data_IF_734336729980
#
_entry.id   IF_734336729980
#
_cell.length_a   1.000
_cell.length_b   1.000
_cell.length_c   1.000
_cell.angle_alpha   90.00
_cell.angle_beta   90.00
_cell.angle_gamma   90.00
#
_symmetry.space_group_name_H-M   'P 1'
#
loop_
_entity.id
_entity.type
_entity.pdbx_description
1 polymer ?
#
# COMPACT_ATOMS: atom_id res chain seq x y z
N UNK A 1 -31.01 3.93 2.86
CA UNK A 1 -30.04 2.64 3.20
C UNK A 1 -28.40 3.12 3.43
N UNK A 2 -27.26 2.55 4.49
CA UNK A 2 -26.29 2.52 4.74
C UNK A 2 -25.54 1.99 3.20
N UNK A 3 -23.99 2.36 2.92
CA UNK A 3 -23.72 1.99 2.19
C UNK A 3 -22.76 0.68 2.17
N UNK A 4 -22.96 0.08 3.61
CA UNK A 4 -22.45 -0.83 4.45
C UNK A 4 -23.87 -1.97 3.97
N UNK A 5 -24.77 -1.58 3.60
CA UNK A 5 -25.87 -2.61 3.28
C UNK A 5 -26.63 -2.33 2.06
N UNK A 6 -25.26 -1.99 0.95
CA UNK A 6 -25.17 -2.41 -0.28
C UNK A 6 -24.49 -3.07 -0.43
N UNK A 7 -23.22 -3.86 0.27
CA UNK A 7 -22.32 -4.73 -0.19
C UNK A 7 -22.89 -6.36 0.15
N UNK A 8 -23.00 -6.89 -0.97
CA UNK A 8 -23.84 -8.69 -0.86
C UNK A 8 -22.39 -9.17 -0.37
N UNK A 9 -21.57 -8.77 -0.37
CA UNK A 9 -20.22 -9.53 0.25
C UNK A 9 -19.49 -8.35 1.75
N UNK A 10 -18.88 -9.17 2.93
CA UNK A 10 -18.27 -8.36 3.74
C UNK A 10 -16.77 -8.06 3.65
N UNK A 11 -16.32 -8.15 2.59
CA UNK A 11 -15.06 -8.14 2.28
C UNK A 11 -14.86 -6.92 1.62
N UNK A 12 -13.91 -6.17 2.03
CA UNK A 12 -13.11 -4.91 1.34
C UNK A 12 -11.61 -5.12 0.82
N UNK A 13 -11.23 -5.31 -0.43
CA UNK A 13 -9.82 -5.50 -1.17
C UNK A 13 -9.34 -4.06 -0.54
N UNK A 14 -8.05 -4.82 0.41
CA UNK A 14 -7.07 -3.84 0.97
C UNK A 14 -6.16 -2.54 -0.26
N UNK A 15 -6.30 -1.42 0.16
CA UNK A 15 -5.86 -0.12 -0.59
C UNK A 15 -3.76 -0.94 -0.42
N UNK A 16 -3.35 -0.98 -1.70
CA UNK A 16 -2.31 -1.45 -1.51
C UNK A 16 -1.59 -0.48 -2.85
N UNK A 17 -1.01 0.54 -2.31
CA UNK A 17 0.24 1.92 -3.11
C UNK A 17 1.51 0.95 -3.55
N UNK A 18 1.73 1.57 -4.42
CA UNK A 18 2.90 1.42 -5.37
C UNK A 18 1.90 0.10 -6.84
N UNK A 19 1.07 0.76 -7.17
CA UNK A 19 0.69 0.12 -8.13
C UNK A 19 0.01 -1.77 -8.15
N UNK A 20 -0.24 -1.73 -6.92
CA UNK A 20 -1.13 -3.39 -6.53
C UNK A 20 -2.66 -3.05 -6.66
N UNK A 21 -2.90 -1.97 -6.04
CA UNK A 21 -4.13 -2.15 -6.06
C UNK A 21 -4.88 -1.15 -7.63
N UNK A 22 -5.00 -2.04 -8.50
CA UNK A 22 -5.56 -1.67 -9.92
C UNK A 22 -6.59 -0.63 -9.88
N UNK A 23 -7.27 -0.46 -10.90
CA UNK A 23 -8.70 -0.35 -11.70
C UNK A 23 -9.01 -1.47 -11.27
N UNK A 24 -8.20 -2.48 -12.38
CA UNK A 24 -8.98 -3.71 -12.53
C UNK A 24 -8.98 -4.53 -11.20
N UNK A 25 -8.59 -4.45 -10.43
CA UNK A 25 -8.64 -5.25 -8.89
C UNK A 25 -9.92 -4.79 -8.38
N UNK A 26 -9.65 -3.28 -7.81
CA UNK A 26 -10.57 -2.34 -7.38
C UNK A 26 -12.48 -2.87 -8.13
N UNK A 27 -11.93 -3.05 -9.29
CA UNK A 27 -13.82 -3.46 -10.16
C UNK A 27 -13.70 -4.69 -10.02
N UNK A 28 -12.83 -5.53 -9.95
CA UNK A 28 -13.57 -6.84 -10.18
C UNK A 28 -13.53 -6.95 -8.61
N UNK A 29 -12.88 -6.66 -7.33
CA UNK A 29 -13.29 -7.32 -5.90
C UNK A 29 -15.28 -6.74 -5.79
N UNK A 30 -15.41 -5.11 -6.21
CA UNK A 30 -16.82 -5.03 -6.19
C UNK A 30 -17.99 -5.84 -6.80
N UNK A 31 -17.18 -6.25 -8.16
CA UNK A 31 -17.96 -6.98 -9.09
C UNK A 31 -18.29 -8.86 -8.57
N UNK A 32 -17.36 -9.02 -7.44
CA UNK A 32 -17.95 -10.06 -6.65
C UNK A 32 -18.85 -9.67 -5.51
N UNK A 33 -19.18 -8.27 -4.94
CA UNK A 33 -19.98 -8.27 -4.55
C UNK A 33 -19.16 -7.76 -2.99
N UNK A 34 -18.04 -7.10 -3.22
CA UNK A 34 -17.44 -7.03 -2.21
C UNK A 34 -16.74 -5.16 -2.31
N UNK A 35 -16.25 -4.45 -1.12
CA UNK A 35 -15.77 -3.21 -1.75
C UNK A 35 -14.20 -3.12 -2.10
N UNK A 36 -14.41 -2.82 -3.45
CA UNK A 36 -13.18 -2.45 -3.89
C UNK A 36 -12.41 -1.53 -3.61
N UNK A 37 -10.51 -1.15 -3.48
CA UNK A 37 -10.29 -0.26 -3.60
C UNK A 37 -9.17 0.45 -4.15
N UNK A 38 -8.99 1.56 -4.65
CA UNK A 38 -7.62 2.09 -5.35
C UNK A 38 -6.97 2.64 -3.74
N UNK A 39 -5.57 2.45 -4.21
CA UNK A 39 -4.42 3.19 -3.19
C UNK A 39 -4.34 4.47 -3.92
N UNK A 40 -4.22 5.72 -3.32
CA UNK A 40 -3.53 6.99 -4.10
C UNK A 40 -2.20 7.49 -3.15
N UNK A 41 -1.82 7.15 -2.92
CA UNK A 41 -0.73 6.87 -1.99
C UNK A 41 0.32 6.69 -3.39
N UNK A 42 1.60 7.75 -3.47
CA UNK A 42 2.92 7.61 -4.11
C UNK A 42 2.49 7.93 -6.16
N UNK A 43 0.95 8.40 -5.69
CA UNK A 43 0.13 8.43 -7.03
C UNK A 43 0.02 10.04 -7.01
N UNK A 44 0.14 10.85 -8.60
CA UNK A 44 -0.05 12.11 -8.55
C UNK A 44 -2.03 12.35 -8.56
N UNK A 45 -2.30 13.54 -8.29
CA UNK A 45 -4.06 13.70 -8.21
C UNK A 45 -4.43 13.48 -9.66
N UNK A 46 -3.47 13.67 -11.20
CA UNK A 46 -4.38 13.29 -12.32
C UNK A 46 -4.26 11.85 -12.02
N UNK A 47 -3.30 11.37 -12.19
CA UNK A 47 -3.34 9.05 -12.03
C UNK A 47 -4.81 9.01 -11.40
N UNK A 48 -4.56 9.68 -10.12
CA UNK A 48 -5.60 9.52 -9.05
C UNK A 48 -7.25 9.70 -9.93
N UNK A 49 -7.47 10.77 -10.24
CA UNK A 49 -8.33 10.75 -11.18
C UNK A 49 -8.98 9.84 -12.38
N UNK A 50 -7.80 9.87 -13.02
CA UNK A 50 -7.88 8.80 -14.67
C UNK A 50 -7.84 7.90 -13.63
N UNK A 51 -7.57 6.51 -12.52
CA UNK A 51 -7.82 5.69 -12.08
C UNK A 51 -9.12 5.95 -11.37
N UNK A 52 -9.79 6.50 -10.94
CA UNK A 52 -11.31 6.53 -10.22
C UNK A 52 -11.90 6.71 -11.54
N UNK A 53 -11.99 7.39 -12.35
CA UNK A 53 -12.62 7.39 -13.89
C UNK A 53 -12.66 6.01 -14.38
N UNK A 54 -11.62 5.28 -14.65
CA UNK A 54 -11.44 4.17 -15.14
C UNK A 54 -12.25 3.09 -14.15
N UNK A 55 -12.31 2.91 -12.98
CA UNK A 55 -13.00 1.99 -12.13
C UNK A 55 -14.51 2.33 -12.36
N UNK A 56 -14.94 3.48 -12.65
CA UNK A 56 -16.30 3.70 -13.21
C UNK A 56 -16.88 3.41 -14.72
N UNK A 57 -15.57 2.97 -15.62
CA UNK A 57 -15.91 2.56 -16.87
C UNK A 57 -16.24 0.94 -16.74
N UNK A 58 -15.44 0.69 -15.31
CA UNK A 58 -15.49 -1.15 -15.50
C UNK A 58 -16.53 -1.46 -15.00
N UNK A 59 -17.24 -1.01 -13.49
CA UNK A 59 -18.06 -0.98 -12.75
C UNK A 59 -19.00 -0.24 -12.40
N UNK A 60 -20.42 -0.72 -12.01
CA UNK A 60 -21.15 0.07 -11.67
C UNK A 60 -21.66 -0.12 -10.06
N UNK A 61 -20.68 -0.98 -9.59
CA UNK A 61 -20.62 -1.02 -7.97
C UNK A 61 -19.96 -0.50 -6.96
N UNK A 62 -20.35 -0.18 -5.91
CA UNK A 62 -19.78 1.06 -4.91
C UNK A 62 -18.38 0.14 -4.83
N UNK A 63 -16.66 1.12 -4.99
CA UNK A 63 -15.96 1.12 -4.86
C UNK A 63 -15.19 2.37 -4.28
N UNK A 64 -14.06 2.19 -3.28
CA UNK A 64 -13.26 3.60 -2.86
C UNK A 64 -12.17 3.71 -3.04
N UNK A 65 -11.29 4.86 -2.48
CA UNK A 65 -9.94 5.16 -2.44
C UNK A 65 -9.20 5.39 -1.19
N UNK A 66 -7.55 5.43 -1.29
CA UNK A 66 -7.45 5.66 0.06
C UNK A 66 -6.50 6.73 -0.10
N UNK A 67 -5.96 7.50 0.86
CA UNK A 67 -5.31 8.29 0.66
C UNK A 67 -3.97 7.95 1.84
N UNK A 68 -2.55 8.91 1.61
CA UNK A 68 -1.55 8.90 2.57
C UNK A 68 -1.89 10.29 3.53
N UNK A 69 -1.76 10.36 4.85
CA UNK A 69 -1.88 11.41 5.52
C UNK A 69 -0.94 12.15 5.97
N UNK A 70 -0.02 12.71 5.34
CA UNK A 70 1.33 13.35 5.68
C UNK A 70 1.65 13.80 7.17
N UNK A 71 2.84 13.31 7.87
CA UNK A 71 3.17 13.34 8.96
C UNK A 71 4.29 14.64 8.82
N UNK A 72 4.24 15.61 9.81
CA UNK A 72 6.01 16.68 9.90
C UNK A 72 7.07 15.49 10.40
N UNK A 73 8.36 15.89 9.99
CA UNK A 73 9.23 14.64 10.61
C UNK A 73 10.12 16.24 11.41
N UNK A 74 10.29 15.95 12.36
CA UNK A 74 11.47 16.45 12.90
C UNK A 74 12.66 16.11 12.16
N UNK A 75 13.32 17.02 11.42
CA UNK A 75 14.70 17.10 10.48
C UNK A 75 16.04 16.67 11.28
N UNK A 76 15.50 18.12 12.23
CA UNK A 76 16.71 18.34 12.78
C UNK A 76 17.55 17.20 13.68
N UNK A 77 16.65 16.45 14.30
CA UNK A 77 16.19 15.40 14.86
C UNK A 77 17.11 13.85 14.11
N UNK A 78 16.49 13.83 12.74
CA UNK A 78 16.77 12.81 12.08
C UNK A 78 17.79 13.04 10.96
N UNK A 79 17.84 13.76 10.53
CA UNK A 79 18.68 14.24 9.22
C UNK A 79 20.36 13.34 9.22
N UNK A 80 21.21 13.35 10.78
CA UNK A 80 22.17 12.71 10.52
C UNK A 80 22.14 11.49 10.61
N UNK A 81 21.10 10.93 11.12
CA UNK A 81 20.93 9.31 10.73
C UNK A 81 20.34 8.81 9.82
N UNK A 82 19.76 9.63 9.09
CA UNK A 82 19.24 9.93 7.30
C UNK A 82 20.28 9.96 6.54
N UNK A 83 21.29 10.49 6.70
CA UNK A 83 22.85 10.73 5.93
C UNK A 83 23.54 9.51 6.30
N UNK A 84 24.16 9.11 7.35
CA UNK A 84 24.34 7.74 7.79
C UNK A 84 23.67 6.85 7.21
N UNK A 85 22.76 6.35 7.05
CA UNK A 85 21.83 5.24 6.67
C UNK A 85 21.53 5.48 4.81
N UNK A 86 22.09 6.59 3.87
CA UNK A 86 22.15 7.21 2.98
C UNK A 86 23.62 6.70 2.61
N UNK A 87 24.65 6.75 3.25
CA UNK A 87 26.11 6.35 3.30
C UNK A 87 25.92 4.93 3.01
N UNK A 88 25.59 4.53 3.98
CA UNK A 88 25.73 2.69 4.12
C UNK A 88 24.86 2.25 2.79
N UNK A 89 23.73 2.70 2.31
CA UNK A 89 23.12 2.35 1.05
C UNK A 89 23.95 3.04 -0.17
N UNK A 90 24.47 3.17 -0.27
CA UNK A 90 25.12 3.96 -1.53
C UNK A 90 26.30 2.88 -2.14
N UNK A 91 27.10 1.88 -1.51
CA UNK A 91 27.35 0.67 -1.75
C UNK A 91 26.30 -0.16 -2.48
N UNK A 92 25.43 -0.55 -2.26
CA UNK A 92 23.82 -1.07 -2.67
C UNK A 92 23.31 -0.49 -4.31
N UNK A 93 22.88 0.64 -3.95
CA UNK A 93 23.15 1.20 -5.20
C UNK A 93 24.14 1.36 -6.30
N UNK A 94 25.49 1.68 -6.10
CA UNK A 94 26.41 1.22 -7.02
C UNK A 94 25.92 -0.09 -7.79
N UNK A 95 25.72 -1.08 -6.98
CA UNK A 95 26.24 -2.72 -7.24
C UNK A 95 24.69 -3.16 -8.28
N UNK A 96 23.93 -1.92 -8.17
CA UNK A 96 22.19 -2.20 -8.73
C UNK A 96 22.28 -0.98 -10.39
N UNK A 97 23.64 -0.20 -10.31
CA UNK A 97 23.33 0.36 -11.46
C UNK A 97 22.98 1.86 -11.16
N UNK A 98 22.72 1.88 -10.02
CA UNK A 98 21.68 3.18 -9.74
C UNK A 98 22.27 3.81 -8.59
N UNK A 99 21.66 5.42 -8.08
CA UNK A 99 21.48 5.91 -7.41
C UNK A 99 20.98 6.14 -5.86
N UNK A 100 21.73 6.37 -4.60
CA UNK A 100 20.29 6.57 -3.77
C UNK A 100 19.71 7.67 -4.19
N UNK A 101 18.34 7.85 -3.98
CA UNK A 101 17.59 8.75 -4.50
C UNK A 101 17.92 9.88 -3.58
N UNK A 102 16.95 11.26 -3.82
CA UNK A 102 17.32 12.30 -3.05
C UNK A 102 15.98 12.55 -2.18
N UNK A 103 15.64 12.99 -0.98
CA UNK A 103 14.61 13.14 -0.23
C UNK A 103 14.34 13.99 -0.60
N UNK A 104 12.84 14.32 0.22
CA UNK A 104 12.45 15.76 0.32
C UNK A 104 11.68 15.57 1.56
N UNK A 105 11.94 16.24 2.62
CA UNK A 105 11.53 16.57 3.92
C UNK A 105 9.75 17.07 3.86
N UNK A 106 9.47 17.41 3.27
CA UNK A 106 8.27 18.54 3.02
C UNK A 106 7.13 17.52 2.02
N UNK A 107 7.86 16.85 1.43
CA UNK A 107 6.92 15.59 0.89
C UNK A 107 5.35 15.21 1.39
N UNK A 108 4.59 15.82 0.93
CA UNK A 108 2.63 15.72 1.73
C UNK A 108 2.07 14.67 0.84
N UNK A 109 2.95 14.12 0.06
CA UNK A 109 2.31 12.67 -1.52
C UNK A 109 1.00 13.74 -1.93
N UNK A 110 0.94 15.16 -2.25
CA UNK A 110 -0.19 15.88 -2.85
C UNK A 110 -1.39 16.04 -2.32
N UNK A 111 -1.31 16.04 -0.81
CA UNK A 111 -2.26 16.04 0.13
C UNK A 111 -3.50 16.86 0.17
N UNK A 112 -3.21 18.03 0.22
CA UNK A 112 -4.02 19.22 -0.55
C UNK A 112 -4.84 19.00 -1.46
N UNK A 113 -4.27 18.58 -2.78
CA UNK A 113 -4.70 18.51 -4.41
C UNK A 113 -5.50 16.95 -4.60
N UNK A 114 -4.96 15.98 -3.47
CA UNK A 114 -5.92 14.88 -3.24
C UNK A 114 -7.20 14.32 -2.49
N UNK A 115 -6.96 15.55 -1.54
CA UNK A 115 -8.38 15.68 -1.15
C UNK A 115 -9.42 16.59 -1.50
N UNK A 116 -9.26 17.94 -2.51
CA UNK A 116 -9.75 18.22 -3.28
C UNK A 116 -10.71 17.84 -4.01
N UNK A 117 -9.71 16.71 -4.75
CA UNK A 117 -10.05 15.92 -5.88
C UNK A 117 -10.85 14.94 -5.42
N UNK A 118 -11.27 14.61 -3.71
CA UNK A 118 -11.53 13.37 -3.54
C UNK A 118 -13.10 13.95 -3.27
N UNK A 119 -13.45 15.07 -2.53
CA UNK A 119 -14.32 16.30 -2.47
C UNK A 119 -14.90 16.43 -3.73
N UNK A 120 -14.20 16.97 -4.88
CA UNK A 120 -15.05 17.30 -6.11
C UNK A 120 -15.37 15.57 -6.70
N UNK A 121 -14.68 14.66 -6.91
CA UNK A 121 -14.95 13.34 -7.58
C UNK A 121 -15.71 12.73 -7.09
N UNK A 122 -16.08 12.65 -5.24
CA UNK A 122 -17.12 11.89 -4.53
C UNK A 122 -17.12 10.53 -4.80
N UNK A 123 -15.97 9.89 -4.61
CA UNK A 123 -16.09 8.47 -5.00
C UNK A 123 -17.27 8.14 -3.90
N UNK A 124 -17.52 6.85 -3.26
CA UNK A 124 -18.86 6.45 -2.71
C UNK A 124 -17.92 5.74 -1.43
N UNK A 125 -16.40 5.70 -1.26
CA UNK A 125 -16.14 5.06 -0.27
C UNK A 125 -14.35 6.01 0.29
N UNK A 126 -14.04 6.70 1.04
CA UNK A 126 -12.43 7.33 1.44
C UNK A 126 -11.91 6.55 2.40
N UNK A 127 -11.06 6.17 2.84
CA UNK A 127 -10.22 5.89 3.70
C UNK A 127 -8.76 6.31 3.44
N UNK A 128 -8.43 6.50 4.53
CA UNK A 128 -6.97 6.94 5.33
C UNK A 128 -5.94 6.15 5.62
N UNK A 129 -4.56 6.25 4.89
CA UNK A 129 -3.44 5.64 5.51
C UNK A 129 -2.54 6.26 7.06
N UNK A 130 -1.73 5.97 7.43
CA UNK A 130 -0.71 6.93 8.57
C UNK A 130 -1.15 8.14 9.52
N UNK A 131 -2.65 8.02 9.34
CA UNK A 131 -3.11 8.85 10.39
C UNK A 131 -4.77 9.29 10.03
N UNK A 132 -5.31 9.74 10.64
CA UNK A 132 -6.64 10.53 10.61
C UNK A 132 -5.94 12.00 9.83
N UNK A 133 -6.73 12.72 9.43
CA UNK A 133 -6.96 13.71 8.59
C UNK A 133 -7.38 14.77 9.89
N UNK A 134 -6.68 15.80 9.96
CA UNK A 134 -7.14 17.04 10.79
C UNK A 134 -8.60 17.05 10.65
N UNK A 135 -9.05 17.41 11.93
CA UNK A 135 -11.30 17.32 12.27
C UNK A 135 -11.64 18.66 11.46
N UNK A 136 -10.96 19.33 10.80
CA UNK A 136 -11.87 20.24 9.68
C UNK A 136 -12.08 18.84 8.38
N UNK A 137 -11.11 17.72 8.34
CA UNK A 137 -11.54 17.24 6.99
C UNK A 137 -12.65 16.06 7.18
N UNK A 138 -12.35 15.73 8.40
CA UNK A 138 -13.49 14.07 8.99
C UNK A 138 -14.12 14.57 9.85
N UNK A 139 -15.11 14.76 9.22
CA UNK A 139 -16.57 14.07 10.28
C UNK A 139 -16.02 12.61 9.91
N UNK A 140 -15.76 11.70 10.81
CA UNK A 140 -15.31 10.13 11.09
C UNK A 140 -14.32 9.82 11.03
N UNK A 141 -13.88 9.20 12.18
CA UNK A 141 -13.47 7.62 12.41
C UNK A 141 -11.85 7.87 12.64
N UNK A 142 -11.71 6.62 13.68
CA UNK A 142 -10.40 5.61 13.56
C UNK A 142 -10.64 4.54 13.48
N UNK A 143 -10.25 3.68 12.91
CA UNK A 143 -10.54 2.37 12.73
C UNK A 143 -9.80 1.56 13.74
N UNK A 144 -9.20 1.51 15.41
CA UNK A 144 -9.19 0.90 15.99
C UNK A 144 -10.49 1.06 16.92
N UNK A 145 -11.26 1.65 16.65
CA UNK A 145 -12.63 2.18 16.86
C UNK A 145 -13.51 1.13 15.26
N UNK A 146 -12.93 0.65 14.19
CA UNK A 146 -13.55 -0.02 13.45
C UNK A 146 -13.47 -1.72 14.20
N UNK A 147 -12.66 -1.89 15.17
CA UNK A 147 -12.84 -3.61 15.54
C UNK A 147 -13.74 -3.57 16.52
N UNK A 148 -13.23 -2.36 17.62
CA UNK A 148 -13.73 -2.33 18.34
C UNK A 148 -15.74 -2.16 17.83
N UNK A 149 -15.83 -1.43 16.80
CA UNK A 149 -16.49 -0.99 15.73
C UNK A 149 -17.02 -2.68 15.81
N UNK A 150 -16.37 -3.44 15.23
CA UNK A 150 -16.85 -4.99 14.28
C UNK A 150 -17.90 -6.08 15.21
N UNK A 151 -17.16 -5.78 16.78
CA UNK A 151 -17.41 -6.73 18.06
C UNK A 151 -18.38 -5.90 18.73
N UNK A 152 -18.19 -4.40 18.57
CA UNK A 152 -19.39 -3.52 18.99
C UNK A 152 -20.11 -3.84 18.32
N UNK A 153 -20.07 -4.62 17.25
CA UNK A 153 -21.51 -4.58 15.88
C UNK A 153 -20.85 -3.77 14.47
N UNK A 154 -19.73 -4.44 13.61
CA UNK A 154 -19.80 -3.69 12.41
C UNK A 154 -19.53 -4.87 11.04
N UNK A 155 -19.17 -4.28 10.25
CA UNK A 155 -19.79 -4.93 8.65
C UNK A 155 -18.93 -5.46 7.80
N UNK A 156 -17.83 -5.47 7.95
CA UNK A 156 -16.41 -5.95 7.01
C UNK A 156 -15.14 -6.51 7.52
N UNK A 157 -14.62 -7.17 6.26
CA UNK A 157 -12.81 -7.54 6.66
C UNK A 157 -12.58 -7.07 5.59
N UNK A 158 -11.12 -6.55 5.80
CA UNK A 158 -10.35 -6.08 4.71
C UNK A 158 -9.15 -6.92 4.41
N UNK A 159 -9.45 -7.70 3.22
CA UNK A 159 -8.23 -8.24 2.83
C UNK A 159 -7.23 -7.88 1.69
N UNK A 160 -5.73 -7.74 1.93
CA UNK A 160 -5.25 -7.33 0.93
C UNK A 160 -4.39 -8.40 0.34
N UNK A 161 -2.90 -9.03 0.98
CA UNK A 161 -2.52 -10.28 1.08
C UNK A 161 -2.97 -11.54 -0.13
N UNK A 162 -4.11 -11.86 0.44
CA UNK A 162 -4.65 -12.64 -0.40
C UNK A 162 -4.99 -12.81 -1.77
N UNK A 163 -5.01 -11.44 -1.93
CA UNK A 163 -5.41 -11.18 -3.37
C UNK A 163 -4.06 -10.46 -4.18
N UNK A 164 -2.56 -10.23 -3.41
CA UNK A 164 -1.49 -10.12 -4.03
C UNK A 164 -1.18 -10.34 -5.03
N UNK A 165 -1.45 -11.65 -5.24
CA UNK A 165 -1.57 -12.63 -6.58
C UNK A 165 -2.62 -13.12 -7.40
N UNK A 166 -3.43 -12.01 -7.26
CA UNK A 166 -4.60 -12.21 -8.16
C UNK A 166 -3.74 -11.45 -9.52
N UNK A 167 -5.20 -11.94 -10.74
CA UNK A 167 -4.60 -12.43 -12.03
C UNK A 167 -4.35 -9.91 -12.09
N UNK A 168 -5.90 -9.73 -11.29
CA UNK A 168 -5.96 -7.97 -11.86
C UNK A 168 -4.96 -7.27 -10.66
N UNK A 169 -4.32 -7.79 -10.44
CA UNK A 169 -3.14 -7.41 -9.26
C UNK A 169 -2.31 -6.84 -10.22
N UNK A 170 -1.53 -5.07 -10.03
CA UNK A 170 -0.29 -4.90 -10.59
C UNK A 170 0.65 -5.11 -9.85
N UNK A 171 1.24 -6.03 -8.99
CA UNK A 171 2.25 -6.60 -8.37
C UNK A 171 2.95 -6.67 -9.62
N UNK A 172 4.71 -6.22 -9.26
CA UNK A 172 5.41 -6.69 -10.24
C UNK A 172 5.87 -7.95 -10.53
N UNK A 173 6.18 -8.56 -11.78
CA UNK A 173 6.62 -9.90 -11.96
C UNK A 173 7.72 -10.97 -10.91
N UNK A 174 8.82 -9.57 -10.60
CA UNK A 174 9.96 -9.98 -9.39
C UNK A 174 8.98 -9.95 -7.78
N UNK A 175 8.26 -9.35 -7.66
CA UNK A 175 7.37 -9.61 -6.35
C UNK A 175 6.48 -10.82 -6.15
N UNK A 176 5.88 -10.93 -7.41
CA UNK A 176 5.18 -11.87 -7.09
C UNK A 176 5.95 -13.33 -7.42
N UNK A 177 7.66 -13.36 -7.28
CA UNK A 177 8.11 -14.28 -7.38
C UNK A 177 8.39 -14.77 -6.49
N UNK A 178 9.08 -13.44 -5.71
CA UNK A 178 9.51 -13.27 -4.43
C UNK A 178 8.70 -13.96 -2.90
N UNK A 179 7.16 -13.54 -3.57
CA UNK A 179 5.89 -13.76 -2.25
C UNK A 179 5.81 -15.70 -2.92
N UNK A 180 5.79 -16.33 -4.04
CA UNK A 180 6.16 -17.50 -4.10
C UNK A 180 7.44 -18.32 -3.73
N UNK A 181 8.35 -17.26 -3.95
CA UNK A 181 9.88 -18.37 -3.24
C UNK A 181 9.91 -19.20 -2.01
N UNK A 182 10.73 -20.48 -2.48
CA UNK A 182 10.88 -21.82 -1.54
C UNK A 182 11.93 -21.17 -0.53
N UNK A 183 12.59 -20.16 -1.17
CA UNK A 183 13.92 -19.92 -0.41
C UNK A 183 13.74 -18.30 0.67
N UNK A 184 12.64 -17.85 0.56
CA UNK A 184 12.54 -16.86 1.28
C UNK A 184 11.04 -16.49 2.26
N UNK A 185 11.60 -17.59 3.46
CA UNK A 185 10.16 -18.13 4.38
C UNK A 185 9.75 -18.03 5.40
N UNK A 186 10.70 -16.41 6.25
CA UNK A 186 10.26 -16.21 7.12
C UNK A 186 9.70 -14.43 6.63
N UNK A 187 8.99 -13.86 7.50
CA UNK A 187 7.89 -12.74 7.93
C UNK A 187 8.64 -11.65 9.13
N UNK A 188 9.28 -10.55 8.42
CA UNK A 188 9.30 -9.72 9.54
C UNK A 188 9.22 -8.44 9.29
N UNK A 189 8.75 -7.58 10.80
CA UNK A 189 8.33 -6.31 11.08
C UNK A 189 9.83 -6.16 10.81
N UNK A 190 9.85 -4.59 9.29
CA UNK A 190 10.72 -3.34 9.18
C UNK A 190 10.47 -2.66 8.37
N UNK A 191 11.35 -1.60 9.25
CA UNK A 191 11.45 -0.28 8.72
C UNK A 191 12.77 -0.22 7.53
N UNK A 192 13.33 -1.03 6.95
CA UNK A 192 14.30 -0.96 6.50
C UNK A 192 14.18 -0.38 4.90
N UNK A 193 12.72 -0.27 4.16
CA UNK A 193 12.38 -0.13 3.28
C UNK A 193 12.04 1.81 3.09
N UNK A 194 11.75 2.14 4.14
CA UNK A 194 10.36 2.90 3.97
C UNK A 194 10.62 3.64 4.95
N UNK A 195 11.23 3.48 6.13
CA UNK A 195 11.40 4.55 7.40
C UNK A 195 10.02 4.43 8.34
N UNK A 196 9.16 3.39 7.55
CA UNK A 196 7.85 2.99 8.66
C UNK A 196 7.69 1.05 8.91
N UNK A 197 7.40 0.85 9.88
CA UNK A 197 7.25 -0.20 10.41
C UNK A 197 5.94 -1.30 9.48
N UNK A 198 6.78 -2.17 8.57
CA UNK A 198 5.36 -2.68 7.57
C UNK A 198 5.93 -4.06 7.88
N UNK A 199 4.93 -5.11 7.39
CA UNK A 199 5.46 -6.46 7.12
C UNK A 199 5.88 -6.98 6.17
N UNK A 200 6.67 -7.79 5.87
CA UNK A 200 7.11 -8.28 4.90
C UNK A 200 8.04 -9.06 4.68
N UNK A 201 8.13 -9.93 3.95
CA UNK A 201 8.90 -11.25 3.82
C UNK A 201 10.52 -11.02 3.75
N UNK A 202 11.01 -11.91 4.52
CA UNK A 202 12.09 -11.58 5.20
C UNK A 202 13.39 -11.84 3.89
N UNK A 203 14.67 -10.86 3.80
CA UNK A 203 15.40 -11.22 2.90
C UNK A 203 16.82 -10.01 3.21
N UNK A 204 17.66 -10.31 2.51
CA UNK A 204 19.32 -9.73 2.84
C UNK A 204 19.13 -8.34 3.51
N UNK A 205 18.34 -7.16 2.56
CA UNK A 205 18.14 -6.22 2.66
C UNK A 205 17.81 -5.52 3.94
N UNK A 206 16.23 -6.93 4.66
CA UNK A 206 16.05 -6.44 5.98
C UNK A 206 16.27 -6.96 7.20
N UNK A 207 17.52 -8.17 6.76
CA UNK A 207 18.34 -8.09 7.69
C UNK A 207 19.42 -7.07 8.39
N UNK A 208 20.67 -6.79 6.82
CA UNK A 208 21.35 -5.84 6.86
C UNK A 208 21.08 -4.50 7.78
N UNK A 209 19.83 -3.78 7.31
CA UNK A 209 19.68 -2.45 7.12
C UNK A 209 18.14 -2.36 8.52
N UNK A 210 18.38 -3.44 9.40
CA UNK A 210 17.25 -3.21 10.17
C UNK A 210 17.12 -2.01 11.65
N UNK A 211 18.67 -1.62 11.47
CA UNK A 211 18.37 -0.45 11.98
C UNK A 211 17.91 0.86 11.52
N UNK A 212 17.96 1.18 10.22
CA UNK A 212 17.47 2.03 9.49
C UNK A 212 16.61 3.51 10.08
N UNK A 213 16.78 4.25 9.81
CA UNK A 213 15.61 5.54 10.44
C UNK A 213 14.24 5.24 10.62
N UNK A 214 13.36 5.36 11.60
CA UNK A 214 12.26 5.79 11.65
C UNK A 214 11.48 7.04 10.86
N UNK A 215 12.22 7.48 9.33
CA UNK A 215 11.89 8.72 8.92
C UNK A 215 11.36 8.60 7.52
N UNK A 216 10.09 8.11 7.53
CA UNK A 216 8.76 7.77 6.21
C UNK A 216 8.45 9.20 6.14
N UNK A 217 8.42 9.86 4.56
CA UNK A 217 8.75 8.98 3.22
C UNK A 217 10.36 9.50 2.85
N UNK A 218 10.99 10.14 3.97
CA UNK A 218 12.68 10.31 3.65
C UNK A 218 13.60 8.64 2.98
N UNK A 219 12.75 7.91 4.34
CA UNK A 219 13.84 6.59 3.76
C UNK A 219 13.23 5.77 2.55
N UNK A 220 11.68 6.13 2.34
CA UNK A 220 11.46 5.50 0.98
C UNK A 220 11.60 6.09 0.07
N UNK A 221 11.91 7.45 -0.57
CA UNK A 221 12.49 8.03 -0.83
C UNK A 221 13.83 7.44 -1.32
N UNK A 222 14.94 7.42 -0.02
CA UNK A 222 16.53 7.23 -0.25
C UNK A 222 16.33 6.12 -1.49
N UNK A 223 15.14 4.65 -0.73
CA UNK A 223 15.68 3.60 -1.24
C UNK A 223 15.00 3.39 -2.89
N UNK A 224 14.05 4.38 -2.79
CA UNK A 224 13.27 3.82 -4.39
C UNK A 224 13.99 3.52 -5.63
N UNK A 225 14.88 4.22 -5.90
CA UNK A 225 15.95 3.91 -6.96
C UNK A 225 16.12 2.84 -6.87
N UNK A 226 16.61 1.97 -5.42
CA UNK A 226 17.56 1.02 -5.42
C UNK A 226 16.21 -0.50 -5.67
N UNK A 227 14.62 0.04 -5.09
CA UNK A 227 13.91 -0.81 -5.33
C UNK A 227 13.42 -1.26 -6.46
N UNK A 228 13.62 -0.12 -7.20
CA UNK A 228 13.26 -0.45 -8.68
C UNK A 228 14.38 -1.06 -10.28
N UNK A 229 15.49 -0.67 -9.46
CA UNK A 229 16.53 -1.67 -10.23
C UNK A 229 16.52 -2.82 -9.58
N UNK A 230 16.63 -3.12 -8.27
CA UNK A 230 16.03 -4.69 -8.06
C UNK A 230 15.22 -5.40 -8.45
N UNK A 231 13.44 -4.84 -8.48
CA UNK A 231 12.46 -4.96 -9.45
C UNK A 231 12.74 -5.67 -10.99
N UNK A 232 13.48 -4.80 -11.82
CA UNK A 232 13.99 -4.30 -12.91
C UNK A 232 15.14 -6.13 -13.25
N UNK A 233 16.13 -6.07 -12.27
CA UNK A 233 16.64 -7.21 -12.34
C UNK A 233 16.45 -8.10 -12.02
N UNK A 234 15.80 -8.37 -11.10
CA UNK A 234 15.25 -9.53 -10.47
C UNK A 234 15.18 -10.13 -9.34
N UNK A 235 16.28 -9.01 -8.77
CA UNK A 235 16.66 -9.34 -7.37
C UNK A 235 15.61 -9.26 -5.98
N UNK A 236 15.78 -11.01 -5.39
CA UNK A 236 15.16 -10.33 -4.41
C UNK A 236 15.46 -10.19 -3.24
N UNK A 237 16.87 -9.79 -3.00
CA UNK A 237 17.47 -9.90 -1.54
C UNK A 237 17.37 -8.39 -1.75
N UNK A 238 17.56 -6.96 -2.57
CA UNK A 238 16.96 -6.00 -2.33
C UNK A 238 15.41 -5.58 -2.64
N UNK A 239 14.53 -6.11 -3.18
CA UNK A 239 13.33 -5.88 -3.16
C UNK A 239 12.75 -5.64 -2.13
N UNK A 240 11.46 -4.94 -1.65
CA UNK A 240 10.38 -4.99 -0.75
C UNK A 240 9.25 -5.74 -0.87
N UNK A 241 8.75 -6.92 -0.07
CA UNK A 241 7.72 -7.67 -0.43
C UNK A 241 7.07 -7.64 0.54
N UNK A 242 5.90 -6.68 0.22
CA UNK A 242 5.16 -6.42 1.51
C UNK A 242 4.13 -7.83 1.85
N UNK A 243 4.18 -8.59 2.93
CA UNK A 243 3.21 -9.47 3.21
C UNK A 243 2.65 -9.62 4.69
N UNK A 244 1.44 -9.87 4.91
CA UNK A 244 0.95 -10.18 6.06
C UNK A 244 0.89 -11.71 6.38
N UNK A 245 0.82 -12.18 7.50
CA UNK A 245 1.40 -13.49 8.02
C UNK A 245 0.72 -14.95 7.03
N UNK A 246 -0.60 -14.45 6.65
CA UNK A 246 -1.08 -16.14 5.88
C UNK A 246 -0.54 -15.66 4.30
N UNK A 247 0.41 -15.19 3.90
CA UNK A 247 1.14 -14.61 2.47
C UNK A 247 1.23 -16.33 1.68
N UNK A 248 1.93 -17.31 2.58
CA UNK A 248 2.03 -18.52 1.64
C UNK A 248 0.52 -19.09 1.14
N UNK A 249 -0.37 -18.65 1.59
CA UNK A 249 -2.20 -18.76 1.09
C UNK A 249 -2.75 -18.37 0.12
N UNK A 250 -1.90 -17.14 -0.26
CA UNK A 250 -2.67 -16.53 -1.44
C UNK A 250 -2.07 -17.14 -2.57
N UNK A 251 -3.38 -16.96 -3.61
CA UNK A 251 -3.38 -17.67 -4.76
C UNK A 251 -3.70 -16.89 -6.03
N UNK A 252 -2.69 -17.95 -7.57
CA UNK A 252 -2.84 -17.03 -8.57
C UNK A 252 -4.17 -17.40 -9.10
N UNK A 253 -5.00 -16.89 -8.59
CA UNK A 253 -6.31 -16.65 -9.70
C UNK A 253 -7.50 -15.09 -9.69
N UNK A 254 -8.55 -15.58 -10.54
CA UNK A 254 -9.01 -13.91 -11.10
C UNK A 254 -9.40 -13.78 -9.38
N UNK A 255 -9.55 -12.24 -8.71
CA UNK A 255 -9.49 -11.64 -7.53
C UNK A 255 -10.96 -11.79 -7.35
N UNK A 256 -11.86 -11.72 -8.14
CA UNK A 256 -13.65 -12.19 -7.73
C UNK A 256 -14.11 -13.47 -7.00
N UNK A 257 -12.99 -14.51 -7.95
CA UNK A 257 -12.99 -15.90 -7.07
C UNK A 257 -12.74 -16.10 -5.58
N UNK A 258 -11.70 -15.42 -5.58
CA UNK A 258 -10.73 -15.69 -3.73
C UNK A 258 -11.63 -14.45 -3.04
N UNK A 259 -12.35 -13.68 -3.60
CA UNK A 259 -13.27 -12.66 -3.24
C UNK A 259 -14.35 -13.57 -2.44
N UNK A 260 -15.47 -14.27 -3.36
CA UNK A 260 -16.08 -15.17 -2.75
C UNK A 260 -15.52 -16.23 -2.31
N UNK A 261 -14.73 -17.15 -2.65
CA UNK A 261 -14.62 -17.98 -1.72
C UNK A 261 -13.97 -17.50 -0.27
N UNK A 262 -13.53 -16.41 0.37
CA UNK A 262 -13.37 -15.56 2.03
C UNK A 262 -14.59 -14.93 2.05
N UNK A 263 -15.92 -15.31 1.27
CA UNK A 263 -16.76 -14.67 1.86
C UNK A 263 -18.03 -16.04 2.33
N UNK A 264 -17.81 -17.40 1.78
CA UNK A 264 -18.73 -18.22 2.02
C UNK A 264 -19.64 -18.40 0.80
#
# INVERSE_FOLDING_TARGET
MSLVETWERPVVGAPMAGGVSSPLLAAAVSDAGGLGMLAAGYRTPEQVAADLVHVRDLTDRPFGVNLFVPRPLDRAALEPRVDDFAGRIAGEAAALGTEVGLPSWHDTDHWEAKVHLVETLAPPVVSCTFGLPGASVVQRTTPGDVRRALAAGAAGVQVGTAILLAHESGASRTYRAALRSQHHTERVLTRAFTGRVAGAVANGWTREYADAPAAFPVVDQLTKPLRRAAAEQGDLERLHVWAGSGWRAAQERPAGEIVRELAG
#
